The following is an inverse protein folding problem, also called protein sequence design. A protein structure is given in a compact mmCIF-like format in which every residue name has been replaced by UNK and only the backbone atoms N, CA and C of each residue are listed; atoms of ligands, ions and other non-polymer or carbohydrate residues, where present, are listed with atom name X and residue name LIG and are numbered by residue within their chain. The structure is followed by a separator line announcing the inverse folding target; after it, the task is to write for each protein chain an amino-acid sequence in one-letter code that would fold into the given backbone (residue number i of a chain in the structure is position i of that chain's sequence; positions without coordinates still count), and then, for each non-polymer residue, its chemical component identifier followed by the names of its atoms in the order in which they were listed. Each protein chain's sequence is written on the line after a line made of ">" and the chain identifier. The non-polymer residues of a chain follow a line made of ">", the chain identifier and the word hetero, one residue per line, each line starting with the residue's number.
data_IF_872726022943
#
_entry.id   IF_872726022943
#
_cell.length_a   1.000
_cell.length_b   1.000
_cell.length_c   1.000
_cell.angle_alpha   90.00
_cell.angle_beta   90.00
_cell.angle_gamma   90.00
#
_symmetry.space_group_name_H-M   'P 1'
#
loop_
_entity.id
_entity.type
_entity.pdbx_description
1 polymer ?
#
# COMPACT_ATOMS: atom_id res chain seq x y z
N UNK A 1 18.97 -3.98 -2.44
CA UNK A 1 17.86 -4.70 -3.89
C UNK A 1 19.03 -4.61 -4.77
N UNK A 2 20.29 -4.21 -4.89
CA UNK A 2 21.11 -3.88 -6.15
C UNK A 2 22.35 -5.73 -5.56
N UNK A 3 22.27 -5.46 -3.92
CA UNK A 3 22.91 -6.96 -3.92
C UNK A 3 22.50 -8.52 -3.49
N UNK A 4 20.82 -8.21 -3.43
CA UNK A 4 19.68 -9.25 -3.23
C UNK A 4 19.91 -10.48 -4.90
N UNK A 5 20.36 -11.24 -4.56
CA UNK A 5 20.14 -12.12 -5.44
C UNK A 5 18.90 -12.79 -6.09
N UNK A 6 17.68 -12.62 -5.19
CA UNK A 6 16.57 -12.18 -6.09
C UNK A 6 15.53 -11.44 -6.42
N UNK A 7 16.56 -9.96 -6.45
CA UNK A 7 16.18 -9.08 -7.37
C UNK A 7 17.02 -8.49 -8.42
N UNK A 8 16.00 -7.79 -9.10
CA UNK A 8 17.15 -7.05 -10.49
C UNK A 8 16.87 -8.45 -11.81
N UNK A 9 15.61 -8.87 -11.55
CA UNK A 9 15.14 -10.14 -12.85
C UNK A 9 15.08 -9.09 -13.79
N UNK A 10 15.36 -9.55 -15.19
CA UNK A 10 14.99 -9.12 -16.32
C UNK A 10 13.45 -9.64 -16.43
N UNK A 11 12.46 -8.78 -16.75
CA UNK A 11 10.72 -9.14 -16.70
C UNK A 11 10.23 -8.87 -18.14
N UNK A 12 9.17 -9.12 -18.89
CA UNK A 12 8.81 -9.31 -20.54
C UNK A 12 7.99 -7.91 -20.37
N UNK A 13 7.84 -7.37 -21.46
CA UNK A 13 7.04 -6.27 -21.95
C UNK A 13 5.45 -6.37 -21.62
N UNK A 14 4.99 -8.20 -21.29
CA UNK A 14 4.03 -8.67 -21.11
C UNK A 14 3.60 -8.39 -19.53
N UNK A 15 4.24 -8.59 -18.73
CA UNK A 15 4.27 -8.51 -17.34
C UNK A 15 4.09 -6.86 -16.54
N UNK A 16 4.70 -5.78 -17.82
CA UNK A 16 4.64 -4.74 -17.51
C UNK A 16 3.09 -3.97 -18.05
N UNK A 17 2.34 -4.47 -19.13
CA UNK A 17 1.37 -4.69 -19.34
C UNK A 17 0.72 -5.12 -18.34
N UNK A 18 0.61 -6.35 -18.22
CA UNK A 18 -0.70 -6.81 -17.49
C UNK A 18 -0.45 -6.12 -15.53
N UNK A 19 0.66 -5.71 -15.19
CA UNK A 19 0.50 -4.81 -14.21
C UNK A 19 -0.29 -3.51 -14.13
N UNK A 20 -0.33 -2.68 -15.46
CA UNK A 20 -0.62 -1.50 -15.87
C UNK A 20 -2.23 -1.85 -16.10
N UNK A 21 -2.61 -2.72 -16.48
CA UNK A 21 -3.75 -2.64 -16.63
C UNK A 21 -4.59 -3.08 -15.40
N UNK A 22 -3.87 -4.23 -14.44
CA UNK A 22 -4.20 -4.75 -13.00
C UNK A 22 -4.30 -3.38 -12.08
N UNK A 23 -3.37 -2.40 -12.53
CA UNK A 23 -3.69 -0.98 -11.40
C UNK A 23 -4.98 -0.23 -12.31
N UNK A 24 -5.46 -0.06 -13.28
CA UNK A 24 -5.79 0.59 -14.05
C UNK A 24 -7.42 0.27 -13.34
N UNK A 25 -7.61 -1.27 -13.54
CA UNK A 25 -8.81 -1.80 -12.97
C UNK A 25 -8.98 -1.60 -11.85
N UNK A 26 -8.15 -1.59 -10.95
CA UNK A 26 -8.63 -1.30 -9.36
C UNK A 26 -8.66 -0.45 -9.22
N UNK A 27 -8.60 0.66 -9.86
CA UNK A 27 -9.51 2.17 -9.30
C UNK A 27 -10.72 2.20 -10.21
N UNK A 28 -11.41 1.32 -11.07
CA UNK A 28 -12.59 1.60 -11.40
C UNK A 28 -13.34 1.58 -10.57
N UNK A 29 -14.43 2.41 -10.30
CA UNK A 29 -15.46 2.98 -9.27
C UNK A 29 -16.63 1.64 -9.04
N UNK A 30 -17.20 1.42 -10.20
CA UNK A 30 -18.49 0.43 -10.43
C UNK A 30 -18.03 -0.41 -9.38
N UNK A 31 -16.61 -1.28 -9.39
CA UNK A 31 -16.26 -2.34 -8.20
C UNK A 31 -16.08 -2.41 -6.77
N UNK A 32 -16.38 -0.91 -6.90
CA UNK A 32 -16.49 -0.74 -5.16
C UNK A 32 -17.82 -0.70 -4.86
N UNK A 33 -18.87 -0.63 -5.63
CA UNK A 33 -20.62 -0.52 -5.29
C UNK A 33 -20.52 -2.07 -4.12
N UNK A 34 -20.35 -3.18 -4.97
CA UNK A 34 -20.89 -4.69 -4.45
C UNK A 34 -19.43 -5.10 -3.08
N UNK A 35 -19.24 -3.85 -2.69
CA UNK A 35 -17.63 -4.06 -1.42
C UNK A 35 -18.57 -3.68 -0.39
N UNK A 36 -18.24 -4.53 0.91
CA UNK A 36 -18.46 -4.70 2.00
C UNK A 36 -17.77 -3.56 2.70
N UNK A 37 -18.82 -2.00 2.81
CA UNK A 37 -18.30 -1.31 3.17
C UNK A 37 -17.22 -1.28 4.64
N UNK A 38 -17.63 -2.10 5.57
CA UNK A 38 -17.21 -2.32 6.94
C UNK A 38 -16.16 -2.83 7.15
N UNK A 39 -15.36 -3.64 6.02
CA UNK A 39 -13.98 -4.02 6.10
C UNK A 39 -13.26 -3.43 6.68
N UNK A 40 -12.59 -3.70 7.60
CA UNK A 40 -11.67 -2.53 8.22
C UNK A 40 -9.93 -2.39 6.95
N UNK A 41 -9.67 -1.33 6.76
CA UNK A 41 -8.58 -1.16 5.80
C UNK A 41 -7.33 -0.63 6.63
N UNK A 42 -6.35 -0.77 6.57
CA UNK A 42 -5.29 -0.29 6.91
C UNK A 42 -3.83 0.19 6.01
N UNK A 43 -3.65 1.23 5.63
CA UNK A 43 -2.96 1.77 4.97
C UNK A 43 -1.63 1.89 5.40
N UNK A 44 -0.27 1.31 5.11
CA UNK A 44 0.55 1.56 6.13
C UNK A 44 1.93 1.62 4.71
N UNK A 45 2.62 2.99 5.30
CA UNK A 45 3.96 3.37 4.14
C UNK A 45 4.71 4.48 4.78
N UNK A 46 6.23 4.56 4.06
CA UNK A 46 7.14 5.23 4.70
C UNK A 46 7.11 6.53 4.00
N UNK A 47 7.39 7.95 4.57
CA UNK A 47 7.14 9.25 4.27
C UNK A 47 8.14 9.33 3.33
N UNK A 48 9.48 8.44 3.14
CA UNK A 48 10.66 8.40 2.38
C UNK A 48 9.94 7.41 0.73
N UNK A 49 9.42 7.02 0.69
CA UNK A 49 8.74 6.32 -0.48
C UNK A 49 8.74 6.82 -1.65
N UNK A 50 9.84 6.74 -2.77
CA UNK A 50 8.97 7.37 -3.86
C UNK A 50 8.18 6.64 -4.49
N UNK A 51 7.86 5.36 -4.47
CA UNK A 51 6.98 4.32 -5.05
C UNK A 51 5.51 5.04 -4.72
N UNK A 52 5.55 5.71 -3.54
CA UNK A 52 4.37 6.42 -3.10
C UNK A 52 4.05 8.04 -3.54
N UNK A 53 4.92 7.90 -3.98
CA UNK A 53 5.65 9.87 -4.42
C UNK A 53 5.49 10.68 -3.25
N UNK A 54 6.69 9.95 -2.34
CA UNK A 54 6.79 10.30 -0.89
C UNK A 54 5.92 10.83 0.19
N UNK A 55 4.39 9.47 -0.09
CA UNK A 55 3.52 10.16 0.65
C UNK A 55 2.09 10.09 0.40
N UNK A 56 2.51 11.11 -0.98
CA UNK A 56 1.02 11.63 -1.73
C UNK A 56 0.20 11.01 -2.57
N UNK A 57 0.52 10.04 -2.98
CA UNK A 57 0.21 8.88 -3.47
C UNK A 57 -0.65 8.42 -3.05
N UNK A 58 -0.06 8.19 -1.57
CA UNK A 58 -0.70 7.40 -0.29
C UNK A 58 -1.53 7.86 -0.04
N UNK A 59 -1.74 9.01 0.64
CA UNK A 59 -2.41 9.93 0.92
C UNK A 59 -3.99 10.28 -0.26
N UNK A 60 -3.46 9.92 -1.46
CA UNK A 60 -4.17 10.55 -2.46
C UNK A 60 -4.94 9.10 -2.80
N UNK A 61 -4.62 8.36 -2.41
CA UNK A 61 -5.24 6.41 -1.89
C UNK A 61 -6.05 6.34 -1.46
N UNK A 62 -5.98 7.35 0.16
CA UNK A 62 -6.54 6.73 1.33
C UNK A 62 -7.65 8.00 1.17
N UNK A 63 -7.53 9.14 0.33
CA UNK A 63 -8.65 10.16 -0.29
C UNK A 63 -9.85 9.24 -0.93
N UNK A 64 -9.32 8.34 -2.03
CA UNK A 64 -10.17 7.81 -2.76
C UNK A 64 -10.72 6.87 -1.61
N UNK A 65 -9.74 5.64 -1.21
CA UNK A 65 -10.65 5.11 -0.57
C UNK A 65 -12.06 4.88 0.28
N UNK A 66 -11.42 5.83 0.95
CA UNK A 66 -12.51 6.41 1.92
C UNK A 66 -13.86 6.94 1.62
N UNK A 67 -13.99 6.98 0.23
CA UNK A 67 -15.48 6.75 -0.22
C UNK A 67 -16.08 6.13 -0.18
N UNK A 68 -15.63 4.94 0.11
CA UNK A 68 -16.50 3.79 -0.30
C UNK A 68 -16.31 2.63 1.36
N UNK A 69 -15.26 2.88 1.70
CA UNK A 69 -14.74 2.42 3.37
C UNK A 69 -15.49 3.15 4.59
N UNK A 70 -15.75 2.24 5.48
CA UNK A 70 -16.16 3.45 6.56
C UNK A 70 -15.26 3.02 7.77
N UNK A 71 -14.61 2.25 8.34
CA UNK A 71 -13.37 1.58 9.01
C UNK A 71 -11.75 1.42 7.86
N UNK A 72 -11.49 2.70 7.61
CA UNK A 72 -10.13 2.51 6.47
C UNK A 72 -9.19 4.01 7.72
N UNK A 73 -7.74 3.29 8.09
CA UNK A 73 -7.05 4.03 8.91
C UNK A 73 -5.54 4.03 7.73
N UNK A 74 -4.80 5.15 7.87
CA UNK A 74 -3.74 5.64 7.05
C UNK A 74 -2.14 5.70 8.30
N UNK A 75 -1.37 5.17 8.34
CA UNK A 75 -0.11 5.02 8.97
C UNK A 75 1.13 5.41 7.91
N UNK A 76 1.56 6.76 8.08
CA UNK A 76 2.91 6.96 7.88
C UNK A 76 3.96 7.48 8.32
N UNK A 77 4.92 6.27 8.10
CA UNK A 77 6.22 5.87 9.13
C UNK A 77 7.46 7.45 8.60
N UNK A 78 7.59 8.04 9.57
CA UNK A 78 8.81 9.04 8.92
C UNK A 78 9.80 8.77 8.64
N UNK A 79 10.68 8.77 7.76
CA UNK A 79 11.95 8.45 7.38
C UNK A 79 12.10 7.42 6.89
N UNK A 80 10.98 6.54 6.99
CA UNK A 80 11.07 5.03 6.13
C UNK A 80 10.57 4.87 4.70
N UNK A 81 11.05 4.33 3.86
CA UNK A 81 11.23 3.95 2.53
C UNK A 81 9.99 2.97 1.86
N UNK A 82 10.20 2.18 0.55
CA UNK A 82 9.12 0.99 0.65
C UNK A 82 9.38 -0.01 1.78
N UNK A 83 10.10 -0.58 2.08
CA UNK A 83 10.22 -1.98 2.45
C UNK A 83 9.55 -1.56 4.23
N UNK A 84 8.73 -1.05 4.71
CA UNK A 84 8.32 -0.40 6.01
C UNK A 84 8.79 -1.75 7.23
N UNK A 85 8.01 -3.01 6.79
CA UNK A 85 8.46 -4.07 7.27
C UNK A 85 9.61 -4.23 7.74
N UNK A 86 10.57 -3.98 6.76
CA UNK A 86 12.34 -4.37 6.59
C UNK A 86 13.18 -3.17 7.42
N UNK A 87 12.41 -2.11 7.61
CA UNK A 87 12.69 -0.68 7.63
C UNK A 87 13.27 -0.52 9.37
N UNK A 88 13.94 0.82 9.55
CA UNK A 88 14.51 0.84 10.90
C UNK A 88 13.21 0.81 11.63
N UNK A 89 12.09 1.37 11.47
CA UNK A 89 10.73 1.58 12.66
C UNK A 89 10.12 -0.13 12.61
N UNK A 90 10.51 -1.39 11.82
CA UNK A 90 10.06 -2.48 11.69
C UNK A 90 9.07 -2.84 13.28
N UNK A 91 9.72 -2.43 14.20
CA UNK A 91 9.13 -2.85 15.39
C UNK A 91 7.38 -1.94 15.99
N UNK A 92 7.79 -1.44 15.51
CA UNK A 92 6.17 -0.43 15.27
C UNK A 92 5.17 -0.55 14.18
N UNK A 93 6.08 -1.08 12.96
CA UNK A 93 5.23 -0.79 12.10
C UNK A 93 4.55 -2.28 12.50
N UNK A 94 5.43 -3.74 12.61
CA UNK A 94 4.84 -5.03 13.35
C UNK A 94 3.60 -4.57 14.73
N UNK A 95 3.83 -3.74 15.60
CA UNK A 95 2.93 -3.44 16.43
C UNK A 95 1.79 -2.69 15.90
N UNK A 96 1.75 -1.92 15.29
CA UNK A 96 0.65 -1.30 14.60
C UNK A 96 -0.29 -2.56 13.78
N UNK A 97 0.69 -3.11 12.84
CA UNK A 97 -0.01 -4.29 12.35
C UNK A 97 -0.77 -5.40 12.56
N UNK A 98 -0.15 -5.91 13.99
CA UNK A 98 -0.70 -6.43 15.08
C UNK A 98 -2.03 -6.50 15.91
N UNK A 99 -1.51 -4.55 15.90
CA UNK A 99 -3.33 -4.40 16.98
C UNK A 99 -3.92 -3.84 15.96
N UNK A 100 -3.85 -3.62 14.76
CA UNK A 100 -4.61 -3.58 13.50
C UNK A 100 -5.94 -5.00 13.15
N UNK A 101 -5.32 -6.21 13.63
CA UNK A 101 -5.21 -7.29 13.20
C UNK A 101 -6.46 -7.81 13.93
N UNK A 102 -5.82 -7.56 15.85
CA UNK A 102 -6.78 -8.18 16.95
C UNK A 102 -7.64 -7.32 17.10
N UNK A 103 -8.23 -5.92 16.39
CA UNK A 103 -9.41 -5.26 16.06
C UNK A 103 -10.10 -5.27 15.03
N UNK A 104 -9.71 -5.59 14.36
CA UNK A 104 -10.60 -5.80 12.92
C UNK A 104 -11.66 -6.43 12.79
#
# INVERSE_FOLDING_TARGET
>A
YVNDELCGYKVTNGLWMDMAQGIENAFKIYDYNNINKNIPVLIISGSEDPVGNFKRGVISLYNFLRNFFTNINIKIYKDERHEVFSGNKKREVYKSFKSFIETA
#
